data_IF_496840479091
#
_entry.id   IF_496840479091
#
_cell.length_a   1.000
_cell.length_b   1.000
_cell.length_c   1.000
_cell.angle_alpha   90.00
_cell.angle_beta   90.00
_cell.angle_gamma   90.00
#
_symmetry.space_group_name_H-M   'P 1'
#
loop_
_entity.id
_entity.type
_entity.pdbx_description
1 polymer ?
#
# COMPACT_ATOMS: atom_id res chain seq x y z
N UNK A 1 -14.81 -0.34 -7.07
CA UNK A 1 -14.36 0.29 -6.20
C UNK A 1 -12.98 1.16 -6.71
N UNK A 2 -12.01 0.59 -7.30
CA UNK A 2 -10.59 1.20 -7.63
C UNK A 2 -10.94 2.40 -8.34
N UNK A 3 -11.59 2.63 -9.57
CA UNK A 3 -12.07 4.31 -10.35
C UNK A 3 -12.51 4.86 -9.38
N UNK A 4 -13.25 4.29 -8.25
CA UNK A 4 -14.60 5.93 -7.48
C UNK A 4 -13.27 6.33 -6.68
N UNK A 5 -12.33 5.49 -6.15
CA UNK A 5 -10.78 5.64 -5.64
C UNK A 5 -10.18 6.58 -6.06
N UNK A 6 -9.43 6.23 -7.12
CA UNK A 6 -8.65 6.76 -7.99
C UNK A 6 -9.07 7.95 -8.19
N UNK A 7 -10.15 8.25 -8.56
CA UNK A 7 -10.55 9.74 -8.76
C UNK A 7 -10.39 10.57 -7.27
N UNK A 8 -10.81 10.25 -6.11
CA UNK A 8 -10.41 10.52 -4.70
C UNK A 8 -9.52 10.95 -4.88
N UNK A 9 -8.22 9.52 -4.79
CA UNK A 9 -6.90 9.77 -4.45
C UNK A 9 -6.07 11.12 -5.59
N UNK A 10 -6.52 11.06 -6.97
CA UNK A 10 -5.79 12.01 -7.40
C UNK A 10 -6.57 13.60 -7.19
N UNK A 11 -7.66 13.62 -6.98
CA UNK A 11 -8.07 14.96 -6.07
C UNK A 11 -7.42 15.38 -4.75
N UNK A 12 -7.13 14.18 -3.85
CA UNK A 12 -6.18 14.46 -2.94
C UNK A 12 -4.69 14.21 -2.86
N UNK A 13 -4.05 13.88 -3.96
CA UNK A 13 -2.88 14.45 -4.89
C UNK A 13 -2.53 15.58 -4.89
N UNK A 14 -3.21 16.20 -5.95
CA UNK A 14 -3.61 17.59 -6.49
C UNK A 14 -3.60 18.51 -5.42
N UNK A 15 -4.44 18.35 -4.08
CA UNK A 15 -4.34 19.73 -2.98
C UNK A 15 -3.34 19.38 -2.48
N UNK A 16 -2.62 17.89 -2.25
CA UNK A 16 -1.14 18.30 -1.49
C UNK A 16 -0.27 18.66 -2.19
N UNK A 17 -0.14 18.50 -3.61
CA UNK A 17 0.91 19.22 -4.21
C UNK A 17 0.51 20.64 -4.59
N UNK A 18 -0.70 21.10 -4.49
CA UNK A 18 -0.72 22.66 -4.81
C UNK A 18 -0.38 23.82 -3.06
N UNK A 19 -1.08 22.60 -2.68
CA UNK A 19 -0.11 22.81 -0.78
C UNK A 19 1.36 23.55 -0.44
N UNK A 20 1.65 22.02 -0.88
CA UNK A 20 3.34 22.11 -1.22
C UNK A 20 3.94 23.08 -2.00
N UNK A 21 3.57 23.53 -2.97
CA UNK A 21 3.96 24.39 -4.04
C UNK A 21 3.57 25.99 -3.27
N UNK A 22 2.86 26.09 -2.82
CA UNK A 22 2.13 27.28 -1.78
C UNK A 22 3.00 27.29 -0.63
N UNK A 23 3.39 25.93 0.34
CA UNK A 23 3.97 26.24 1.40
C UNK A 23 4.73 25.18 1.33
N UNK A 24 5.76 24.91 1.48
CA UNK A 24 6.94 23.93 1.21
C UNK A 24 7.81 23.15 2.26
N UNK A 25 6.95 23.81 3.60
CA UNK A 25 7.50 24.04 4.81
C UNK A 25 7.00 22.25 5.14
N UNK A 26 8.19 21.76 6.16
CA UNK A 26 7.63 20.08 6.59
C UNK A 26 6.81 20.29 7.26
N UNK A 27 5.95 19.13 7.40
CA UNK A 27 4.93 18.28 7.95
C UNK A 27 3.75 18.06 7.69
N UNK A 28 3.36 18.64 6.25
CA UNK A 28 2.46 18.03 5.33
C UNK A 28 1.03 18.82 6.03
N UNK A 29 0.25 17.59 6.20
CA UNK A 29 -1.16 18.05 6.97
C UNK A 29 -1.10 18.66 8.11
N UNK A 30 -0.36 18.60 8.95
CA UNK A 30 -0.31 19.23 10.30
C UNK A 30 0.20 20.84 9.38
N UNK A 31 1.22 21.18 8.75
CA UNK A 31 1.42 22.51 9.12
C UNK A 31 0.42 23.11 8.00
N UNK A 32 -0.27 22.65 7.28
CA UNK A 32 -1.07 23.37 6.59
C UNK A 32 -2.25 23.37 7.34
N UNK A 33 -2.70 22.62 8.20
CA UNK A 33 -3.93 22.80 9.18
C UNK A 33 -3.79 23.88 10.47
N UNK A 34 -2.34 24.15 10.80
CA UNK A 34 -2.01 25.16 11.46
C UNK A 34 -1.99 26.66 10.90
N UNK A 35 -1.54 26.85 10.04
CA UNK A 35 -1.35 27.76 8.73
C UNK A 35 -2.95 28.24 8.68
N UNK A 36 -3.49 27.65 8.25
CA UNK A 36 -4.74 28.10 7.56
C UNK A 36 -6.08 27.87 8.99
N UNK A 37 -6.13 27.41 9.65
CA UNK A 37 -6.77 27.33 11.34
C UNK A 37 -6.49 27.13 12.63
N UNK A 38 -5.29 27.83 12.49
CA UNK A 38 -4.39 28.10 13.75
C UNK A 38 -4.60 26.53 15.05
N UNK A 39 -3.26 27.21 15.87
CA UNK A 39 -2.34 25.75 16.30
C UNK A 39 -3.38 24.87 16.97
N UNK A 40 -4.61 24.65 17.16
CA UNK A 40 -5.88 24.26 18.06
C UNK A 40 -5.83 22.84 16.89
N UNK A 41 -6.47 23.59 15.81
CA UNK A 41 -6.68 22.49 14.56
C UNK A 41 -5.61 22.01 13.95
N UNK A 42 -4.83 22.94 13.97
CA UNK A 42 -2.89 22.28 13.59
C UNK A 42 -2.36 20.90 14.32
N UNK A 43 -2.49 20.80 16.20
CA UNK A 43 -1.72 19.65 16.75
C UNK A 43 -3.24 18.61 17.16
N UNK A 44 -4.69 18.92 16.86
CA UNK A 44 -5.47 18.04 16.46
C UNK A 44 -5.30 16.98 15.31
N UNK A 45 -5.02 17.69 14.19
CA UNK A 45 -4.11 16.89 12.61
C UNK A 45 -3.36 16.68 13.08
N UNK A 46 -2.13 16.85 13.86
CA UNK A 46 -0.92 15.66 14.02
C UNK A 46 -1.46 14.50 15.02
N UNK A 47 -2.00 14.82 15.94
CA UNK A 47 -2.77 13.85 16.71
C UNK A 47 -3.35 13.13 15.90
N UNK A 48 -4.34 13.12 15.31
CA UNK A 48 -5.15 11.54 14.76
C UNK A 48 -4.01 11.47 13.48
N UNK A 49 -3.07 12.19 13.03
CA UNK A 49 -1.87 11.68 11.56
C UNK A 49 -1.04 10.93 12.10
N UNK A 50 -0.66 10.81 13.53
CA UNK A 50 0.52 9.85 14.41
C UNK A 50 -0.39 8.74 14.48
N UNK A 51 -1.91 8.74 14.81
CA UNK A 51 -2.62 7.15 15.34
C UNK A 51 -2.53 7.02 14.08
N UNK A 52 -3.25 7.69 13.31
CA UNK A 52 -3.67 6.85 11.89
C UNK A 52 -2.04 5.50 11.51
N UNK A 53 -0.71 6.84 11.11
CA UNK A 53 0.61 6.09 11.06
C UNK A 53 0.85 4.51 11.90
N UNK A 54 0.47 4.91 12.97
CA UNK A 54 0.78 3.71 14.35
C UNK A 54 0.19 2.81 13.90
N UNK A 55 -1.26 2.82 13.68
CA UNK A 55 -2.19 1.60 13.49
C UNK A 55 -1.98 1.20 12.03
N UNK A 56 -1.52 2.44 10.85
CA UNK A 56 -1.17 1.35 9.98
C UNK A 56 0.00 0.73 9.85
N UNK A 57 1.01 0.64 10.37
CA UNK A 57 2.58 0.54 10.66
C UNK A 57 2.27 -1.00 11.21
N UNK A 58 1.18 -1.48 11.99
CA UNK A 58 0.58 -2.35 12.94
C UNK A 58 0.11 -3.15 11.63
N UNK A 59 -0.91 -3.33 10.92
CA UNK A 59 -1.53 -3.39 10.14
C UNK A 59 -0.15 -4.04 8.97
N UNK A 60 0.68 -3.70 7.91
CA UNK A 60 1.80 -3.49 7.29
C UNK A 60 2.65 -4.94 8.03
N UNK A 61 2.89 -4.44 9.06
CA UNK A 61 3.50 -5.80 10.01
C UNK A 61 3.20 -6.88 9.64
N UNK A 62 1.67 -6.86 10.18
CA UNK A 62 0.48 -7.89 10.03
C UNK A 62 0.80 -8.95 8.60
N UNK A 63 0.07 -8.23 7.59
CA UNK A 63 0.50 -8.29 6.10
C UNK A 63 2.00 -8.98 5.72
N UNK A 64 3.05 -8.83 6.04
CA UNK A 64 3.98 -9.16 5.80
C UNK A 64 5.18 -10.58 6.56
N UNK A 65 4.33 -10.04 7.96
CA UNK A 65 4.47 -11.89 8.63
C UNK A 65 3.37 -12.81 7.78
N UNK A 66 2.63 -12.17 7.48
CA UNK A 66 1.57 -13.18 6.79
C UNK A 66 2.09 -13.95 5.32
N UNK A 67 2.65 -13.14 4.87
CA UNK A 67 3.59 -13.52 3.35
C UNK A 67 4.65 -14.19 3.78
N UNK A 68 5.30 -14.56 5.14
CA UNK A 68 6.47 -15.11 5.61
C UNK A 68 5.70 -16.56 5.19
N UNK A 69 4.58 -16.66 5.82
CA UNK A 69 3.55 -17.67 6.70
C UNK A 69 3.75 -19.19 5.69
N UNK A 70 4.30 -18.26 4.11
CA UNK A 70 4.54 -19.05 3.30
C UNK A 70 5.35 -20.10 3.19
N UNK A 71 6.58 -19.77 4.05
CA UNK A 71 7.89 -20.40 4.25
C UNK A 71 7.77 -21.27 5.48
N UNK A 72 6.79 -20.11 6.36
CA UNK A 72 7.33 -21.02 8.08
C UNK A 72 6.08 -20.72 8.54
N UNK A 73 5.21 -22.44 8.22
CA UNK A 73 3.62 -22.53 8.66
C UNK A 73 3.47 -22.74 9.70
N UNK A 74 4.19 -22.82 11.15
CA UNK A 74 4.31 -21.94 12.52
C UNK A 74 3.45 -20.68 12.51
N UNK A 75 3.57 -20.08 11.73
CA UNK A 75 3.19 -18.37 11.47
C UNK A 75 1.77 -18.35 11.35
N UNK A 76 1.01 -19.72 11.07
CA UNK A 76 -0.46 -19.51 11.38
C UNK A 76 -1.01 -19.81 12.34
N UNK A 77 0.04 -20.01 13.60
CA UNK A 77 -0.42 -19.81 14.92
C UNK A 77 -0.84 -18.53 15.33
N UNK A 78 -1.94 -17.87 16.18
CA UNK A 78 -1.83 -16.58 16.61
C UNK A 78 -1.14 -15.98 17.04
N UNK A 79 -0.56 -17.17 18.61
CA UNK A 79 0.31 -16.43 19.26
C UNK A 79 1.80 -16.24 18.87
N UNK A 80 2.35 -17.44 18.03
CA UNK A 80 3.64 -17.14 17.18
C UNK A 80 3.82 -16.00 16.17
N UNK A 81 2.45 -16.08 15.19
CA UNK A 81 2.29 -14.63 14.49
C UNK A 81 2.29 -13.18 15.45
N UNK A 82 1.68 -12.92 16.66
CA UNK A 82 1.64 -12.07 17.04
C UNK A 82 2.78 -11.84 17.61
N UNK A 83 4.03 -12.62 18.47
CA UNK A 83 5.10 -12.54 19.08
C UNK A 83 6.09 -12.05 17.79
N UNK A 84 6.09 -12.90 16.40
CA UNK A 84 6.83 -12.46 15.27
C UNK A 84 6.45 -11.36 14.74
N UNK A 85 5.90 -10.69 14.98
CA UNK A 85 4.89 -9.06 14.84
C UNK A 85 5.80 -8.22 15.67
N UNK A 86 5.82 -8.61 16.67
CA UNK A 86 6.53 -8.13 17.94
C UNK A 86 7.72 -7.72 17.80
N UNK A 87 8.49 -8.97 17.30
CA UNK A 87 10.07 -8.81 17.00
C UNK A 87 10.67 -8.02 15.93
N UNK A 88 9.32 -8.45 14.62
CA UNK A 88 9.57 -7.48 13.39
C UNK A 88 9.44 -5.81 13.49
N UNK A 89 8.49 -5.34 14.28
CA UNK A 89 8.34 -4.24 14.22
C UNK A 89 9.42 -3.46 15.80
N UNK A 90 10.29 -4.32 16.67
CA UNK A 90 11.19 -3.62 17.38
C UNK A 90 12.68 -3.52 16.36
N UNK A 91 12.54 -4.74 15.27
CA UNK A 91 13.78 -4.50 14.47
C UNK A 91 13.39 -3.49 13.95
N UNK A 92 12.39 -3.04 13.45
CA UNK A 92 12.27 -1.59 12.77
C UNK A 92 12.33 -0.38 12.98
N UNK A 93 12.15 -0.69 14.64
CA UNK A 93 12.41 0.49 15.50
C UNK A 93 13.63 0.90 15.98
N UNK A 94 14.52 -0.38 15.98
CA UNK A 94 16.57 -0.40 16.67
C UNK A 94 16.92 0.31 15.24
N UNK A 95 16.42 -0.69 13.66
CA UNK A 95 16.71 0.31 12.59
C UNK A 95 16.82 1.34 12.10
N UNK A 96 15.27 2.27 13.16
CA UNK A 96 15.15 3.68 12.68
C UNK A 96 15.97 4.68 13.26
N UNK A 97 16.39 3.79 14.65
CA UNK A 97 17.56 4.25 15.77
C UNK A 97 18.54 4.73 15.51
N UNK A 98 19.04 4.05 14.79
CA UNK A 98 20.25 3.82 13.89
C UNK A 98 20.22 5.20 13.12
N UNK A 99 19.84 5.32 12.22
CA UNK A 99 19.51 6.59 11.68
C UNK A 99 18.89 7.19 10.12
N UNK A 100 19.02 7.54 9.44
CA UNK A 100 18.10 8.13 8.24
C UNK A 100 18.39 7.39 7.10
N UNK A 101 19.85 7.49 7.04
CA UNK A 101 20.65 6.76 5.91
C UNK A 101 20.53 5.40 5.74
N UNK A 102 20.34 4.58 6.73
CA UNK A 102 20.39 3.33 6.86
C UNK A 102 19.06 2.80 6.54
N UNK A 103 18.05 3.36 7.15
CA UNK A 103 16.40 3.33 6.58
C UNK A 103 16.39 3.43 5.10
N UNK A 104 16.47 4.49 4.72
CA UNK A 104 16.23 4.55 3.10
C UNK A 104 16.54 4.12 2.01
N UNK A 105 18.00 2.72 2.57
CA UNK A 105 18.69 1.91 1.65
C UNK A 105 17.69 0.70 1.62
N UNK A 106 17.29 0.81 3.09
CA UNK A 106 16.50 -0.97 3.61
C UNK A 106 15.11 -0.76 2.86
N UNK A 107 14.61 0.35 2.88
CA UNK A 107 12.90 0.96 1.97
C UNK A 107 13.43 0.86 1.07
N UNK A 108 14.23 1.39 0.00
CA UNK A 108 14.99 1.44 -1.44
C UNK A 108 14.83 0.21 -1.45
N UNK A 109 15.28 -1.01 -0.76
CA UNK A 109 15.38 -1.96 -1.76
C UNK A 109 14.17 -3.25 -1.04
N UNK A 110 13.74 -2.83 -0.81
CA UNK A 110 12.25 -3.38 -0.10
C UNK A 110 11.48 -2.71 -1.60
N UNK A 111 11.33 -1.61 -1.45
CA UNK A 111 10.73 -1.50 -2.51
C UNK A 111 10.30 -1.54 -3.83
N UNK A 112 11.71 -1.75 -3.97
CA UNK A 112 12.37 -2.83 -5.40
C UNK A 112 11.90 -3.73 -5.49
N UNK A 113 12.06 -4.12 -4.59
CA UNK A 113 11.85 -5.86 -4.42
C UNK A 113 10.35 -6.26 -4.34
N UNK A 114 9.29 -5.66 -3.66
CA UNK A 114 8.47 -5.53 -3.37
C UNK A 114 7.17 -4.82 -5.11
N UNK A 115 8.22 -4.07 -5.72
CA UNK A 115 7.66 -3.78 -7.11
C UNK A 115 7.60 -5.21 -8.23
N UNK A 116 8.64 -6.01 -7.97
CA UNK A 116 8.40 -7.11 -8.95
C UNK A 116 7.54 -8.02 -8.90
N UNK A 117 7.18 -8.63 -7.90
CA UNK A 117 5.44 -9.20 -8.24
C UNK A 117 4.26 -8.32 -8.68
N UNK A 118 4.45 -7.23 -8.07
CA UNK A 118 3.22 -5.84 -8.45
C UNK A 118 3.52 -6.29 -10.26
N UNK A 119 4.33 -5.56 -10.36
CA UNK A 119 4.71 -5.22 -11.96
C UNK A 119 5.06 -6.51 -12.64
N UNK A 120 5.33 -7.55 -12.34
CA UNK A 120 5.55 -9.12 -12.94
C UNK A 120 3.86 -9.58 -13.03
N UNK A 121 3.35 -9.64 -12.11
CA UNK A 121 1.55 -9.77 -12.80
C UNK A 121 0.66 -8.82 -13.34
N UNK A 122 0.89 -7.42 -13.14
CA UNK A 122 0.34 -6.38 -13.98
C UNK A 122 0.86 -5.99 -15.04
N UNK A 123 1.78 -6.83 -15.60
CA UNK A 123 2.25 -7.01 -16.95
C UNK A 123 1.96 -8.51 -17.62
N UNK A 124 2.20 -9.47 -16.59
CA UNK A 124 2.44 -10.34 -16.98
C UNK A 124 1.24 -11.52 -16.67
N UNK A 125 0.51 -11.65 -15.65
CA UNK A 125 -0.48 -12.32 -15.20
C UNK A 125 -1.39 -12.01 -16.58
N UNK A 126 -1.74 -11.50 -17.25
CA UNK A 126 -2.81 -11.19 -18.28
C UNK A 126 -2.59 -12.34 -19.28
N UNK A 127 -1.57 -13.00 -19.34
CA UNK A 127 -1.24 -14.67 -20.03
C UNK A 127 -2.37 -15.68 -19.61
N UNK A 128 -2.18 -15.85 -18.01
CA UNK A 128 -3.37 -16.68 -17.69
C UNK A 128 -4.68 -16.13 -16.85
N UNK A 129 -5.19 -14.69 -17.49
CA UNK A 129 -6.13 -14.49 -17.46
C UNK A 129 -7.48 -15.22 -17.67
N UNK A 130 -8.47 -15.49 -17.15
CA UNK A 130 -9.85 -16.13 -17.47
C UNK A 130 -10.94 -15.34 -17.18
N UNK A 131 -11.51 -14.92 -18.10
CA UNK A 131 -12.65 -14.16 -18.48
C UNK A 131 -13.81 -14.60 -17.39
N UNK A 132 -14.08 -16.09 -17.36
CA UNK A 132 -15.34 -16.68 -16.60
C UNK A 132 -14.91 -16.72 -14.80
N UNK A 133 -13.78 -16.81 -15.01
CA UNK A 133 -12.67 -16.81 -13.54
C UNK A 133 -13.56 -15.13 -12.79
N UNK A 134 -12.83 -14.11 -13.63
CA UNK A 134 -13.18 -13.14 -13.30
C UNK A 134 -14.55 -12.72 -13.08
N UNK A 135 -15.90 -13.17 -14.11
CA UNK A 135 -16.60 -12.80 -14.06
C UNK A 135 -17.39 -12.96 -12.52
N UNK A 136 -16.93 -14.60 -12.53
CA UNK A 136 -17.76 -15.18 -11.21
C UNK A 136 -17.19 -14.57 -9.87
N UNK A 137 -15.88 -13.88 -9.75
CA UNK A 137 -15.33 -12.76 -8.68
C UNK A 137 -16.11 -11.00 -8.57
N UNK A 138 -16.98 -10.93 -9.43
CA UNK A 138 -16.91 -9.52 -9.75
C UNK A 138 -17.78 -9.39 -8.95
N UNK A 139 -19.09 -9.38 -7.96
CA UNK A 139 -19.86 -8.74 -7.23
C UNK A 139 -20.17 -9.95 -6.58
N UNK A 140 -19.42 -10.54 -5.98
CA UNK A 140 -19.64 -11.53 -4.61
C UNK A 140 -20.56 -11.62 -3.21
N UNK A 141 -21.17 -9.92 -3.22
CA UNK A 141 -20.99 -9.40 -2.00
C UNK A 141 -22.47 -9.54 -1.50
N UNK A 142 -23.21 -10.13 -2.97
CA UNK A 142 -24.85 -9.96 -2.61
C UNK A 142 -25.42 -9.05 -2.84
N UNK A 143 -24.89 -7.49 -2.45
CA UNK A 143 -25.17 -6.39 -2.70
C UNK A 143 -25.10 -5.70 -4.15
N UNK A 144 -26.01 -4.49 -4.42
CA UNK A 144 -26.20 -4.05 -5.58
C UNK A 144 -24.89 -3.12 -5.84
N UNK A 145 -24.78 -2.62 -7.12
CA UNK A 145 -23.24 -1.97 -8.02
C UNK A 145 -23.27 -1.08 -6.90
N UNK A 146 -24.02 -0.45 -6.42
CA UNK A 146 -23.90 0.75 -5.82
C UNK A 146 -23.15 0.60 -3.86
N UNK A 147 -23.42 -0.54 -3.56
CA UNK A 147 -23.09 -0.98 -2.46
C UNK A 147 -22.20 -1.67 -2.10
N UNK A 148 -21.93 -2.24 -3.52
CA UNK A 148 -20.98 -3.20 -3.41
C UNK A 148 -19.48 -2.52 -3.86
N UNK A 149 -19.99 -0.50 -4.09
CA UNK A 149 -18.40 -0.09 -4.18
C UNK A 149 -18.50 0.70 -3.00
N UNK A 150 -19.54 0.55 -2.28
CA UNK A 150 -19.01 1.29 -1.13
C UNK A 150 -18.45 0.38 -0.27
N UNK A 151 -18.35 -1.07 -0.12
CA UNK A 151 -18.36 -1.90 0.69
C UNK A 151 -16.81 -1.97 0.15
N UNK A 152 -16.51 -1.67 -0.69
CA UNK A 152 -14.53 -1.70 -0.76
C UNK A 152 -14.24 -0.04 -1.26
N UNK A 153 -14.57 0.50 -0.80
CA UNK A 153 -14.24 1.95 -0.80
C UNK A 153 -12.58 2.10 0.84
N UNK A 154 -13.54 1.43 1.86
CA UNK A 154 -12.49 1.54 2.86
C UNK A 154 -10.96 0.72 2.53
N UNK A 155 -11.05 -0.74 1.84
CA UNK A 155 -10.07 -1.20 1.59
C UNK A 155 -9.40 -0.46 0.39
N UNK A 156 -9.54 -0.02 -0.76
CA UNK A 156 -9.27 0.75 -1.41
C UNK A 156 -8.43 1.94 -1.50
N UNK A 157 -9.54 2.36 -0.56
CA UNK A 157 -8.85 4.00 -0.05
C UNK A 157 -7.30 4.01 0.86
N UNK A 158 -7.43 2.33 1.19
CA UNK A 158 -5.93 1.61 2.27
C UNK A 158 -5.02 2.51 1.31
N UNK A 159 -5.52 1.81 0.34
CA UNK A 159 -4.07 1.59 -0.82
C UNK A 159 -3.32 2.53 -1.12
N UNK A 160 -3.96 3.68 -0.72
CA UNK A 160 -3.71 4.87 -1.35
C UNK A 160 -3.12 6.18 -0.05
N UNK A 161 -3.09 5.31 1.36
CA UNK A 161 -2.94 6.25 2.83
C UNK A 161 -1.11 6.34 2.50
N UNK A 162 -0.73 7.79 2.42
CA UNK A 162 0.80 8.07 2.39
C UNK A 162 1.02 8.91 1.16
N UNK A 163 0.00 9.38 0.60
CA UNK A 163 -0.14 10.56 -0.31
C UNK A 163 0.30 11.82 -0.15
N UNK A 164 0.33 11.66 1.26
CA UNK A 164 0.84 12.87 1.78
C UNK A 164 2.39 13.00 2.18
N UNK A 165 3.09 12.32 2.50
CA UNK A 165 4.33 11.55 2.72
C UNK A 165 5.07 12.59 2.05
N UNK A 166 5.38 12.80 0.93
CA UNK A 166 6.11 13.74 0.13
C UNK A 166 5.99 14.98 1.20
N UNK A 167 4.99 15.44 0.99
CA UNK A 167 4.57 16.76 1.46
C UNK A 167 5.38 16.84 2.91
N UNK A 168 5.31 15.77 3.75
CA UNK A 168 5.36 16.04 5.49
C UNK A 168 7.23 15.88 5.23
N UNK A 169 7.87 14.96 4.21
CA UNK A 169 9.45 14.97 4.04
C UNK A 169 9.71 16.55 3.29
N UNK A 170 9.04 17.14 3.06
CA UNK A 170 9.54 18.18 2.13
C UNK A 170 10.52 19.15 2.69
N UNK A 171 10.72 19.23 3.71
CA UNK A 171 11.81 19.62 4.39
C UNK A 171 13.26 19.44 4.00
N UNK A 172 13.37 18.10 3.78
CA UNK A 172 14.47 17.05 3.13
C UNK A 172 14.69 16.95 1.64
N UNK A 173 13.71 17.15 1.13
CA UNK A 173 13.41 17.28 -0.69
C UNK A 173 14.23 18.18 -1.30
N UNK A 174 15.27 17.95 -2.31
CA UNK A 174 15.76 18.83 -3.42
C UNK A 174 14.49 19.56 -3.95
N UNK A 175 14.77 21.04 -4.27
CA UNK A 175 13.53 21.25 -4.92
C UNK A 175 12.48 21.12 -4.83
N UNK A 176 11.80 21.31 -3.33
CA UNK A 176 10.34 20.79 -3.11
C UNK A 176 9.01 21.08 -3.49
N UNK A 177 9.25 22.65 -3.92
CA UNK A 177 8.38 23.19 -5.04
C UNK A 177 7.97 22.50 -5.98
N UNK A 178 9.10 21.59 -6.45
CA UNK A 178 8.97 20.78 -8.14
C UNK A 178 8.89 19.78 -7.89
N UNK A 179 9.62 18.85 -7.11
CA UNK A 179 9.79 17.62 -6.75
C UNK A 179 8.98 16.70 -6.14
N UNK A 180 8.07 17.79 -4.74
CA UNK A 180 7.11 17.31 -4.07
C UNK A 180 5.77 16.89 -4.67
N UNK A 181 5.32 17.63 -5.90
CA UNK A 181 4.33 17.92 -5.99
C UNK A 181 4.31 16.78 -7.73
N UNK A 182 5.36 16.50 -8.67
CA UNK A 182 5.49 15.29 -9.01
C UNK A 182 5.62 13.82 -8.58
N UNK A 183 6.13 14.08 -7.21
CA UNK A 183 6.21 12.81 -6.37
C UNK A 183 5.01 12.11 -6.14
N UNK A 184 4.13 13.37 -5.84
CA UNK A 184 2.62 13.17 -5.35
C UNK A 184 1.97 12.58 -6.49
N UNK A 185 1.78 13.12 -7.85
CA UNK A 185 0.61 13.14 -8.33
C UNK A 185 0.83 11.60 -9.24
N UNK A 186 2.65 11.84 -9.84
CA UNK A 186 3.44 10.46 -10.26
C UNK A 186 2.95 9.16 -9.56
N UNK A 187 3.66 9.30 -8.40
CA UNK A 187 3.43 8.38 -7.33
C UNK A 187 1.70 7.37 -7.36
N UNK A 188 0.77 8.57 -7.12
CA UNK A 188 -0.68 7.94 -6.97
C UNK A 188 -0.96 7.74 -8.55
N UNK A 189 -0.63 8.32 -9.68
CA UNK A 189 -0.64 7.62 -11.23
C UNK A 189 -0.26 6.21 -11.27
N UNK A 190 1.05 6.28 -10.71
CA UNK A 190 1.68 4.52 -11.16
C UNK A 190 1.50 3.74 -10.02
N UNK A 191 1.13 4.02 -9.25
CA UNK A 191 0.26 3.08 -7.81
C UNK A 191 -1.10 2.66 -8.12
N UNK A 192 -1.92 3.40 -9.20
CA UNK A 192 -3.06 3.34 -9.75
C UNK A 192 -3.33 2.40 -10.81
N UNK A 193 -2.24 2.54 -11.52
CA UNK A 193 -1.77 1.78 -12.72
C UNK A 193 -2.00 0.43 -12.34
N UNK A 194 -0.81 0.31 -11.81
CA UNK A 194 -0.23 -1.24 -10.73
C UNK A 194 -1.14 -1.83 -10.47
N UNK A 195 -2.25 -1.18 -9.16
CA UNK A 195 -3.23 -1.79 -8.57
C UNK A 195 -4.06 -2.06 -9.45
N UNK A 196 -4.56 -1.74 -10.28
CA UNK A 196 -6.03 -2.34 -11.41
C UNK A 196 -5.47 -2.99 -11.97
N UNK A 197 -4.34 -3.14 -12.92
CA UNK A 197 -3.80 -4.00 -13.21
C UNK A 197 -3.49 -5.37 -12.97
N UNK A 198 -2.73 -5.51 -11.58
CA UNK A 198 -2.03 -6.58 -10.91
C UNK A 198 -3.43 -7.35 -10.29
N UNK A 199 -4.51 -6.58 -9.46
CA UNK A 199 -5.67 -6.73 -8.54
C UNK A 199 -6.72 -7.72 -10.23
N UNK A 200 -6.83 -6.77 -11.29
CA UNK A 200 -7.74 -7.55 -12.09
C UNK A 200 -7.34 -8.83 -12.76
N UNK A 201 -5.85 -8.47 -13.07
CA UNK A 201 -5.06 -10.01 -13.60
C UNK A 201 -5.38 -11.11 -12.32
N UNK A 202 -5.03 -11.12 -11.18
CA UNK A 202 -5.02 -11.88 -9.84
C UNK A 202 -6.32 -12.54 -9.88
N UNK A 203 -7.60 -11.89 -10.05
CA UNK A 203 -9.23 -12.21 -9.69
C UNK A 203 -9.46 -13.04 -11.11
N UNK A 204 -8.70 -12.32 -12.29
CA UNK A 204 -8.38 -13.79 -13.67
C UNK A 204 -8.60 -14.47 -13.44
N UNK A 205 -6.83 -15.03 -12.87
CA UNK A 205 -6.05 -15.91 -12.07
C UNK A 205 -6.51 -17.16 -11.11
N UNK A 206 -6.67 -16.49 -10.40
CA UNK A 206 -7.27 -17.50 -9.42
C UNK A 206 -8.81 -17.10 -8.77
N UNK A 207 -9.61 -18.16 -8.36
CA UNK A 207 -10.66 -18.72 -8.14
C UNK A 207 -10.83 -18.05 -6.59
N UNK A 208 -11.98 -17.25 -6.59
CA UNK A 208 -12.44 -15.93 -5.13
C UNK A 208 -12.23 -16.85 -4.30
N UNK A 209 -12.87 -18.12 -4.25
CA UNK A 209 -12.54 -19.41 -2.94
C UNK A 209 -11.17 -18.93 -2.27
N UNK A 210 -10.22 -19.14 -3.50
CA UNK A 210 -8.81 -19.60 -2.88
C UNK A 210 -8.24 -18.00 -2.22
N UNK A 211 -8.85 -17.17 -3.07
CA UNK A 211 -8.31 -15.93 -2.90
C UNK A 211 -8.82 -15.61 -1.65
N UNK A 212 -9.86 -16.01 -0.95
CA UNK A 212 -10.22 -15.11 0.42
C UNK A 212 -9.39 -15.99 1.76
N UNK A 213 -9.10 -17.13 1.35
CA UNK A 213 -7.74 -17.68 2.23
C UNK A 213 -6.49 -17.62 2.09
N UNK A 214 -5.91 -17.20 0.65
CA UNK A 214 -4.48 -16.79 1.16
C UNK A 214 -3.86 -15.99 1.77
N UNK A 215 -2.96 -15.75 2.49
CA UNK A 215 -1.99 -15.23 3.00
C UNK A 215 -0.84 -14.66 2.29
N UNK A 216 -1.13 -14.76 0.74
CA UNK A 216 -0.08 -14.35 -0.57
C UNK A 216 -0.08 -14.46 -1.49
N UNK A 217 -1.54 -13.58 -1.95
CA UNK A 217 -2.12 -13.39 -3.04
C UNK A 217 -0.85 -13.24 -4.75
N UNK A 218 -0.09 -12.42 -4.31
CA UNK A 218 1.29 -12.50 -5.41
C UNK A 218 2.11 -13.70 -5.47
N UNK A 219 2.08 -14.29 -4.73
CA UNK A 219 2.80 -15.61 -4.33
C UNK A 219 2.23 -16.78 -4.68
N UNK A 220 1.21 -16.87 -4.73
CA UNK A 220 -0.04 -17.79 -5.51
C UNK A 220 -0.38 -17.43 -6.93
N UNK A 221 -0.67 -16.66 -7.11
CA UNK A 221 -0.60 -15.98 -8.87
C UNK A 221 0.60 -16.54 -9.37
N UNK A 222 1.97 -15.58 -9.21
CA UNK A 222 3.32 -16.38 -9.60
C UNK A 222 3.06 -17.72 -9.08
N UNK A 223 2.83 -18.59 -8.77
CA UNK A 223 3.39 -20.15 -8.37
C UNK A 223 2.11 -20.64 -9.55
N UNK A 224 0.89 -19.60 -9.61
CA UNK A 224 0.18 -20.73 -10.87
C UNK A 224 0.37 -20.47 -12.24
N UNK A 225 1.48 -19.20 -12.30
CA UNK A 225 2.16 -18.75 -13.89
C UNK A 225 3.35 -19.48 -13.88
N UNK A 226 4.11 -19.51 -12.83
CA UNK A 226 5.72 -20.15 -13.49
C UNK A 226 6.21 -21.10 -12.74
N UNK A 227 5.07 -21.50 -12.06
CA UNK A 227 4.80 -22.76 -10.81
C UNK A 227 5.91 -22.34 -9.83
N UNK A 228 6.34 -23.44 -8.76
CA UNK A 228 6.25 -23.14 -7.20
C UNK A 228 7.60 -22.67 -6.83
N UNK A 229 8.88 -22.80 -8.07
CA UNK A 229 9.63 -21.21 -7.67
C UNK A 229 9.71 -20.04 -7.80
N UNK A 230 8.73 -19.73 -8.99
CA UNK A 230 8.53 -18.74 -8.79
C UNK A 230 7.19 -18.14 -7.27
N UNK A 231 6.40 -19.00 -7.43
CA UNK A 231 5.80 -18.69 -6.45
C UNK A 231 6.70 -18.07 -4.84
N UNK A 232 7.49 -18.83 -4.33
CA UNK A 232 8.07 -18.84 -3.69
C UNK A 232 9.31 -17.09 -3.58
N UNK A 233 9.48 -16.97 -4.80
CA UNK A 233 10.39 -15.86 -4.96
C UNK A 233 9.45 -14.82 -4.71
N UNK A 234 7.88 -14.73 -5.67
CA UNK A 234 6.58 -13.78 -5.42
C UNK A 234 6.56 -13.44 -4.30
N UNK A 235 6.32 -14.49 -2.75
CA UNK A 235 5.62 -14.15 -1.45
C UNK A 235 7.41 -13.81 -1.03
N UNK A 236 8.25 -14.10 -1.25
CA UNK A 236 9.57 -13.53 -0.55
C UNK A 236 9.83 -12.19 -1.15
N UNK A 237 9.27 -11.52 -2.49
CA UNK A 237 9.63 -10.02 -2.47
C UNK A 237 8.21 -9.20 -2.38
N UNK A 238 6.90 -9.73 -1.94
CA UNK A 238 6.10 -8.94 -1.93
C UNK A 238 6.27 -8.82 -0.55
#
# INVERSE_FOLDING_TARGET
GWLVTIIGALGLSMVYAKMSFLDPSPGGSYAYARRCFGPFLGYQTNVLYWLACWIGNIAMVVIGVGYLSYFFPILKDPLVLTITCVVVLWIFVLLNIVGPKMITRVQAVATVLALIPIVGIAVFGWFWFRGETYMAAWNVSGLGTFGAIQSTLNVTLWSFIGVESASVAAGVVKNPKRNVPIATIGGVLIAAVCYVLSTTAIMGMIPNADLRVSASPFGDAARMALGDPAGAIGSFCA
#
